data_IF_463955994408
#
_entry.id   IF_463955994408
#
_cell.length_a   1.000
_cell.length_b   1.000
_cell.length_c   1.000
_cell.angle_alpha   90.00
_cell.angle_beta   90.00
_cell.angle_gamma   90.00
#
_symmetry.space_group_name_H-M   'P 1'
#
loop_
_entity.id
_entity.type
_entity.pdbx_description
1 polymer ?
#
# COMPACT_ATOMS: atom_id res chain seq x y z
N UNK A 1 -4.37 -5.86 -18.39
CA UNK A 1 -5.37 -6.05 -18.72
C UNK A 1 -6.28 -5.13 -17.92
N UNK A 2 -6.03 -5.47 -16.51
CA UNK A 2 -7.15 -4.89 -15.18
C UNK A 2 -6.23 -4.59 -14.48
N UNK A 3 -6.08 -3.19 -13.60
CA UNK A 3 -5.24 -2.56 -12.75
C UNK A 3 -6.14 -1.86 -11.52
N UNK A 4 -6.13 -2.07 -10.00
CA UNK A 4 -6.42 -1.83 -9.45
C UNK A 4 -5.84 -1.08 -7.91
N UNK A 5 -6.19 0.19 -7.58
CA UNK A 5 -5.50 0.93 -5.99
C UNK A 5 -6.72 1.43 -5.57
N UNK A 6 -6.74 1.97 -4.09
CA UNK A 6 -7.01 1.77 -3.34
C UNK A 6 -6.24 3.47 -2.72
N UNK A 7 -7.44 4.30 -2.14
CA UNK A 7 -7.47 5.58 -1.73
C UNK A 7 -6.33 5.93 -0.83
N UNK A 8 -6.15 4.69 0.33
CA UNK A 8 -5.31 4.97 1.30
C UNK A 8 -4.35 3.74 1.54
N UNK A 9 -3.67 4.07 0.57
CA UNK A 9 -2.48 3.45 0.26
C UNK A 9 -1.54 4.72 -0.28
N UNK A 10 -0.49 3.97 -1.43
CA UNK A 10 0.07 4.89 -2.06
C UNK A 10 -0.55 6.67 -2.39
N UNK A 11 -1.98 6.58 -2.68
CA UNK A 11 -2.72 8.02 -2.20
C UNK A 11 -3.07 8.98 -1.72
N UNK A 12 -2.39 8.50 -0.49
CA UNK A 12 -2.72 9.11 0.63
C UNK A 12 -4.03 9.48 1.21
N UNK A 13 -4.51 9.08 0.54
CA UNK A 13 -6.20 9.73 1.11
C UNK A 13 -6.87 8.43 2.39
N UNK A 14 -7.76 8.79 3.31
CA UNK A 14 -8.64 8.04 3.66
C UNK A 14 -8.90 6.64 3.31
N UNK A 15 -9.38 5.26 3.68
CA UNK A 15 -10.13 4.64 2.92
C UNK A 15 -11.61 4.89 2.92
N UNK A 16 -11.54 4.06 1.45
CA UNK A 16 -13.17 4.67 1.38
C UNK A 16 -13.66 4.89 -0.69
N UNK A 17 -12.23 4.77 -0.96
CA UNK A 17 -12.09 4.99 -2.89
C UNK A 17 -11.26 3.65 -3.31
N UNK A 18 -11.65 2.92 -4.25
CA UNK A 18 -10.79 2.75 -5.29
C UNK A 18 -10.75 2.93 -6.64
N UNK A 19 -9.89 2.80 -7.54
CA UNK A 19 -9.52 3.39 -8.55
C UNK A 19 -9.42 1.75 -9.94
N UNK A 20 -9.45 1.81 -10.89
CA UNK A 20 -10.04 0.52 -11.44
C UNK A 20 -9.59 1.45 -13.36
N UNK A 21 -8.13 0.85 -13.73
CA UNK A 21 -8.11 0.84 -14.74
C UNK A 21 -8.42 -0.55 -15.39
N UNK A 22 -9.51 -0.21 -16.75
CA UNK A 22 -10.00 -1.64 -17.48
C UNK A 22 -9.37 -1.14 -18.88
N UNK A 23 -8.83 -2.21 -18.92
CA UNK A 23 -8.28 -2.14 -20.30
C UNK A 23 -9.18 -2.89 -21.74
N UNK A 24 -8.94 -2.85 -23.02
CA UNK A 24 -9.84 -3.74 -23.98
C UNK A 24 -10.32 -4.97 -23.59
N UNK A 25 -9.32 -6.02 -23.52
CA UNK A 25 -9.88 -7.31 -23.47
C UNK A 25 -10.46 -7.57 -21.79
N UNK A 26 -10.47 -6.57 -21.03
CA UNK A 26 -11.26 -6.96 -19.71
C UNK A 26 -12.61 -6.27 -20.19
N UNK A 27 -12.36 -5.25 -20.51
CA UNK A 27 -14.11 -4.82 -21.36
C UNK A 27 -14.95 -5.90 -22.28
N UNK A 28 -14.33 -6.40 -22.65
CA UNK A 28 -15.21 -7.41 -23.33
C UNK A 28 -15.35 -8.86 -22.71
N UNK A 29 -14.46 -8.76 -21.32
CA UNK A 29 -15.04 -9.67 -20.48
C UNK A 29 -16.15 -9.31 -19.57
N UNK A 30 -16.10 -7.77 -19.06
CA UNK A 30 -17.41 -6.94 -18.67
C UNK A 30 -18.78 -7.36 -19.32
N UNK A 31 -18.62 -7.09 -20.84
CA UNK A 31 -19.98 -6.83 -21.56
C UNK A 31 -20.56 -8.77 -21.30
N UNK A 32 -19.08 -9.61 -21.19
CA UNK A 32 -19.97 -10.88 -21.29
C UNK A 32 -20.29 -11.43 -20.15
N UNK A 33 -20.00 -11.21 -19.01
CA UNK A 33 -20.70 -11.22 -18.00
C UNK A 33 -21.58 -11.83 -17.31
N UNK A 34 -22.19 -12.64 -17.22
CA UNK A 34 -24.00 -12.67 -16.45
C UNK A 34 -23.83 -12.45 -15.50
N UNK A 35 -23.04 -11.95 -14.71
CA UNK A 35 -23.13 -11.84 -12.86
C UNK A 35 -24.06 -10.86 -12.82
N UNK A 36 -24.80 -10.45 -11.77
CA UNK A 36 -25.77 -9.43 -11.39
C UNK A 36 -24.90 -8.07 -10.47
N UNK A 37 -25.08 -7.66 -11.68
CA UNK A 37 -24.50 -6.23 -10.74
C UNK A 37 -25.19 -5.27 -10.97
N UNK A 38 -25.08 -4.21 -9.57
CA UNK A 38 -25.77 -3.15 -9.82
C UNK A 38 -24.66 -1.65 -9.55
N UNK A 39 -24.43 -1.45 -8.45
CA UNK A 39 -23.54 -0.55 -7.91
C UNK A 39 -22.13 -0.35 -7.92
N UNK A 40 -21.67 -2.03 -8.35
CA UNK A 40 -20.44 -1.95 -8.71
C UNK A 40 -20.66 -2.39 -10.44
N UNK A 41 -21.04 -2.14 -11.14
CA UNK A 41 -21.65 -1.98 -12.59
C UNK A 41 -20.25 -0.95 -13.45
N UNK A 42 -19.07 -1.81 -14.18
CA UNK A 42 -18.40 -0.93 -14.77
C UNK A 42 -18.82 -0.46 -15.75
N UNK A 43 -19.83 -0.97 -16.46
CA UNK A 43 -21.21 -0.09 -17.85
C UNK A 43 -21.54 0.84 -17.19
N UNK A 44 -22.38 0.87 -16.12
CA UNK A 44 -23.07 1.36 -15.52
C UNK A 44 -22.56 3.20 -15.25
N UNK A 45 -21.01 2.86 -14.38
CA UNK A 45 -19.92 3.66 -14.44
C UNK A 45 -19.42 4.18 -15.77
N UNK A 46 -19.13 3.76 -16.88
CA UNK A 46 -18.64 3.87 -17.83
C UNK A 46 -19.78 5.28 -18.73
N UNK A 47 -21.16 4.54 -18.51
CA UNK A 47 -22.30 5.16 -19.56
C UNK A 47 -22.91 6.50 -18.68
N UNK A 48 -22.25 6.65 -17.16
CA UNK A 48 -22.46 7.99 -16.56
C UNK A 48 -21.35 8.94 -16.79
N UNK A 49 -20.05 8.42 -16.99
CA UNK A 49 -19.04 9.23 -16.78
C UNK A 49 -18.76 9.76 -18.47
N UNK A 50 -19.17 9.69 -19.44
CA UNK A 50 -19.11 9.66 -20.97
C UNK A 50 -20.11 10.53 -20.99
N UNK A 51 -21.02 10.92 -20.67
CA UNK A 51 -22.13 11.60 -20.67
C UNK A 51 -21.41 13.41 -20.84
N UNK A 52 -22.29 14.25 -21.56
CA UNK A 52 -21.86 15.57 -22.18
C UNK A 52 -21.31 16.40 -20.60
N UNK A 53 -22.44 16.43 -19.89
CA UNK A 53 -22.15 16.27 -18.57
C UNK A 53 -21.97 15.23 -17.96
N UNK A 54 -20.38 15.12 -17.23
CA UNK A 54 -20.05 13.58 -16.14
C UNK A 54 -20.87 13.73 -15.22
N UNK A 55 -21.18 12.43 -14.61
CA UNK A 55 -22.21 11.99 -13.34
C UNK A 55 -21.88 10.70 -13.31
N UNK A 56 -21.93 10.71 -11.56
CA UNK A 56 -21.31 9.11 -11.27
C UNK A 56 -22.97 8.52 -10.65
N UNK A 57 -23.24 6.96 -10.93
CA UNK A 57 -23.82 6.21 -10.91
C UNK A 57 -24.51 6.31 -9.37
N UNK A 58 -24.12 7.04 -8.65
CA UNK A 58 -23.97 7.19 -6.87
C UNK A 58 -23.78 8.06 -6.73
N UNK A 59 -23.96 8.42 -5.18
CA UNK A 59 -23.30 9.41 -4.36
C UNK A 59 -21.79 9.83 -3.94
N UNK A 60 -21.29 10.17 -4.90
CA UNK A 60 -19.62 10.66 -4.86
C UNK A 60 -19.14 10.83 -3.30
N UNK A 61 -17.95 10.31 -2.55
CA UNK A 61 -17.61 10.77 -1.20
C UNK A 61 -16.49 11.67 -2.11
N UNK A 62 -17.02 13.14 -1.87
CA UNK A 62 -16.12 14.05 -2.31
C UNK A 62 -15.36 14.57 -1.41
N UNK A 63 -15.43 14.68 -0.21
CA UNK A 63 -14.37 15.06 0.87
C UNK A 63 -12.87 14.05 0.37
N UNK A 64 -13.32 12.37 0.30
CA UNK A 64 -12.38 11.46 -0.40
C UNK A 64 -11.69 11.80 -1.55
N UNK A 65 -12.40 12.66 -2.49
CA UNK A 65 -12.16 12.86 -3.81
C UNK A 65 -11.08 14.21 -3.76
N UNK A 66 -11.57 15.01 -2.79
CA UNK A 66 -10.08 15.84 -2.81
C UNK A 66 -9.12 15.37 -1.82
N UNK A 67 -9.17 14.62 -0.55
CA UNK A 67 -7.87 14.17 -0.10
C UNK A 67 -6.85 13.56 -0.92
N UNK A 68 -7.44 12.62 -2.32
CA UNK A 68 -6.74 12.01 -3.21
C UNK A 68 -6.52 13.25 -4.53
N UNK A 69 -7.21 13.91 -4.63
CA UNK A 69 -6.53 15.09 -5.42
C UNK A 69 -5.21 15.70 -4.97
N UNK A 70 -5.39 15.78 -3.28
CA UNK A 70 -3.85 16.17 -2.70
C UNK A 70 -2.81 15.68 -2.55
N UNK A 71 -3.12 13.96 -2.92
CA UNK A 71 -1.78 12.90 -2.78
C UNK A 71 -1.67 13.04 -4.31
N UNK A 72 -2.34 12.87 -5.27
CA UNK A 72 -1.57 13.44 -6.31
C UNK A 72 -0.95 14.68 -7.37
N UNK A 73 -1.30 15.75 -6.56
CA UNK A 73 -0.67 16.70 -6.03
C UNK A 73 0.60 16.47 -6.13
N UNK A 74 1.27 15.73 -4.84
CA UNK A 74 2.22 15.80 -4.03
C UNK A 74 3.21 15.16 -4.94
N UNK A 75 2.23 13.93 -4.98
CA UNK A 75 2.96 12.81 -6.57
C UNK A 75 3.36 13.26 -7.63
N UNK A 76 2.70 14.19 -8.10
CA UNK A 76 2.92 14.92 -9.54
C UNK A 76 4.17 15.97 -9.20
N UNK A 77 4.14 16.31 -8.64
CA UNK A 77 4.82 17.43 -8.19
C UNK A 77 6.03 16.94 -7.94
N UNK A 78 6.63 16.10 -6.72
CA UNK A 78 7.74 15.22 -6.89
C UNK A 78 8.25 14.58 -7.96
N UNK A 79 7.58 14.09 -9.13
CA UNK A 79 7.45 13.57 -10.06
C UNK A 79 7.64 12.01 -10.50
N UNK A 80 7.10 11.21 -10.72
CA UNK A 80 7.09 10.00 -10.90
C UNK A 80 8.09 8.98 -10.58
N UNK A 81 8.60 9.24 -11.51
CA UNK A 81 10.62 8.62 -11.58
C UNK A 81 11.03 9.00 -10.54
N UNK A 82 11.26 10.00 -9.75
CA UNK A 82 11.36 10.17 -8.60
C UNK A 82 10.71 9.25 -7.13
N UNK A 83 9.53 9.36 -7.22
CA UNK A 83 8.63 8.74 -6.57
C UNK A 83 9.27 7.43 -6.26
N UNK A 84 9.39 6.71 -7.88
CA UNK A 84 9.91 5.03 -7.72
C UNK A 84 10.96 4.80 -7.44
N UNK A 85 12.31 6.07 -7.65
CA UNK A 85 13.75 5.66 -6.76
C UNK A 85 13.33 5.98 -5.47
N UNK A 86 12.66 6.53 -5.09
CA UNK A 86 12.95 7.38 -3.43
C UNK A 86 11.96 5.90 -2.84
N UNK A 87 10.91 5.18 -3.33
CA UNK A 87 10.28 4.00 -2.82
C UNK A 87 11.58 2.09 -3.02
N UNK A 88 12.00 2.76 -4.04
CA UNK A 88 13.27 1.65 -4.12
C UNK A 88 14.38 1.98 -3.13
N UNK A 89 14.65 3.01 -2.61
CA UNK A 89 16.14 3.17 -2.35
C UNK A 89 15.21 2.67 -0.60
N UNK A 90 14.43 3.15 -0.16
CA UNK A 90 13.37 2.87 1.27
C UNK A 90 13.30 1.62 1.17
N UNK A 91 13.00 0.81 0.11
CA UNK A 91 12.72 -0.35 0.05
C UNK A 91 13.67 -1.29 0.84
N UNK A 92 15.20 -0.99 0.19
CA UNK A 92 16.72 -1.55 0.17
C UNK A 92 17.01 -1.17 1.86
N UNK A 93 16.73 -0.01 2.13
CA UNK A 93 17.40 0.47 3.28
C UNK A 93 16.66 -0.18 4.26
N UNK A 94 14.93 -0.46 4.43
CA UNK A 94 14.57 -1.16 5.06
C UNK A 94 14.80 -3.05 5.34
N UNK A 95 15.00 -3.52 4.19
CA UNK A 95 15.68 -4.47 4.02
C UNK A 95 17.10 -4.90 4.14
N UNK A 96 18.34 -4.12 4.64
CA UNK A 96 19.38 -4.08 4.54
C UNK A 96 19.65 -4.14 6.16
N UNK A 97 18.48 -2.63 7.12
CA UNK A 97 18.63 -2.60 7.95
C UNK A 97 18.18 -3.90 8.68
N UNK A 98 16.77 -4.30 8.41
CA UNK A 98 16.30 -5.17 9.32
C UNK A 98 17.24 -6.81 8.88
N UNK A 99 18.30 -6.91 8.02
CA UNK A 99 18.29 -8.11 8.05
C UNK A 99 19.85 -8.06 8.91
N UNK A 100 20.26 -7.05 9.14
CA UNK A 100 21.22 -6.75 10.18
C UNK A 100 20.93 -6.81 11.65
N UNK A 101 19.33 -6.79 11.84
CA UNK A 101 18.63 -6.81 13.16
C UNK A 101 17.98 -8.21 13.37
N UNK A 102 19.00 -9.34 12.40
CA UNK A 102 18.60 -10.45 12.66
C UNK A 102 16.59 -10.81 12.17
N UNK A 103 16.47 -9.84 11.53
CA UNK A 103 14.98 -10.71 10.98
C UNK A 103 15.81 -11.31 9.58
N UNK A 104 14.49 -12.22 9.15
CA UNK A 104 14.46 -12.49 7.90
C UNK A 104 13.69 -12.12 6.81
N UNK A 105 13.40 -12.34 5.53
CA UNK A 105 12.44 -11.38 4.61
C UNK A 105 11.98 -12.79 4.09
N UNK A 106 10.83 -11.92 3.92
CA UNK A 106 9.73 -13.01 3.31
C UNK A 106 9.59 -12.49 1.52
N UNK A 107 9.76 -13.94 0.70
CA UNK A 107 9.83 -13.81 -1.01
C UNK A 107 11.15 -13.79 -1.17
N UNK A 108 11.14 -15.10 -1.65
CA UNK A 108 12.34 -15.83 -2.56
C UNK A 108 13.62 -15.04 -3.38
N UNK A 109 12.39 -14.15 -4.21
CA UNK A 109 13.10 -13.65 -5.38
C UNK A 109 12.81 -11.74 -4.75
N UNK A 110 13.66 -11.02 -5.67
CA UNK A 110 13.47 -9.26 -5.50
C UNK A 110 12.19 -8.97 -6.50
N UNK A 111 11.82 -9.83 -7.64
CA UNK A 111 10.87 -9.70 -8.36
C UNK A 111 9.25 -9.97 -7.56
N UNK A 112 9.88 -10.52 -6.37
CA UNK A 112 8.34 -11.27 -5.47
C UNK A 112 8.10 -10.30 -4.25
N UNK A 113 9.27 -9.42 -3.97
CA UNK A 113 9.40 -7.96 -3.10
C UNK A 113 8.61 -6.51 -3.39
N UNK A 114 8.11 -5.96 -2.67
CA UNK A 114 7.00 -4.84 -3.35
C UNK A 114 7.98 -3.93 -3.04
N UNK A 115 7.98 -2.69 -3.30
CA UNK A 115 8.85 -1.49 -2.92
C UNK A 115 8.33 -0.38 -1.95
N UNK A 116 7.07 -1.19 -1.69
CA UNK A 116 6.36 -0.11 -0.82
C UNK A 116 6.12 -0.62 0.19
N UNK A 117 6.56 -1.82 0.97
CA UNK A 117 6.07 -2.74 1.90
C UNK A 117 7.05 -4.02 2.19
N UNK A 118 7.78 -3.68 3.16
CA UNK A 118 8.75 -4.96 3.55
C UNK A 118 8.13 -6.15 4.39
N UNK A 119 8.22 -7.34 4.56
CA UNK A 119 7.67 -8.22 5.32
C UNK A 119 8.99 -9.12 5.89
N UNK A 120 8.80 -9.16 7.07
CA UNK A 120 9.89 -9.74 7.44
C UNK A 120 9.50 -11.16 8.44
N UNK A 121 10.17 -12.29 8.86
CA UNK A 121 10.14 -13.41 9.49
C UNK A 121 10.86 -12.40 10.91
N UNK A 122 10.70 -12.65 12.08
CA UNK A 122 11.04 -12.35 13.47
C UNK A 122 12.41 -13.25 13.71
N UNK A 123 12.93 -12.65 14.35
CA UNK A 123 14.60 -13.80 15.20
C UNK A 123 13.75 -14.67 15.67
N UNK A 124 14.40 -15.35 15.71
CA UNK A 124 14.04 -16.93 17.06
C UNK A 124 13.89 -16.54 18.24
N UNK A 125 12.45 -16.78 18.99
CA UNK A 125 12.27 -16.76 19.95
C UNK A 125 11.44 -15.27 20.47
N UNK A 126 10.97 -14.71 19.72
CA UNK A 126 10.63 -13.55 19.22
C UNK A 126 9.42 -13.79 18.71
N UNK A 127 8.32 -12.98 19.89
CA UNK A 127 6.46 -13.08 19.53
C UNK A 127 6.65 -11.72 18.47
N UNK A 128 5.94 -12.13 17.36
CA UNK A 128 6.11 -10.41 16.29
C UNK A 128 4.72 -9.94 17.15
N UNK A 129 3.48 -10.20 17.96
CA UNK A 129 2.66 -9.51 18.44
C UNK A 129 3.28 -8.46 19.68
N UNK A 130 3.97 -9.57 20.72
CA UNK A 130 5.13 -8.76 21.49
C UNK A 130 5.99 -7.56 20.92
N UNK A 131 6.55 -8.28 19.63
CA UNK A 131 7.52 -7.20 19.39
C UNK A 131 6.83 -5.69 18.91
N UNK A 132 5.56 -5.81 18.12
CA UNK A 132 4.41 -4.52 17.60
C UNK A 132 4.23 -4.04 18.68
N UNK A 133 3.96 -4.43 20.35
CA UNK A 133 3.89 -3.47 20.81
C UNK A 133 5.08 -2.81 21.55
N UNK A 134 6.24 -3.57 21.54
CA UNK A 134 7.08 -2.56 22.01
C UNK A 134 7.69 -1.62 21.00
N UNK A 135 7.85 -1.99 19.36
CA UNK A 135 7.98 -1.14 18.33
C UNK A 135 7.09 0.54 18.47
N UNK A 136 5.69 0.09 19.08
CA UNK A 136 5.26 1.26 19.07
C UNK A 136 4.88 1.77 20.40
N UNK A 137 5.79 1.03 21.29
CA UNK A 137 5.73 1.88 22.51
C UNK A 137 7.07 3.20 22.17
N UNK A 138 7.84 3.14 20.90
CA UNK A 138 9.05 3.65 20.73
C UNK A 138 8.47 4.86 19.84
N UNK A 139 7.37 4.40 19.67
CA UNK A 139 6.37 6.08 18.71
C UNK A 139 6.25 5.07 17.53
N UNK A 140 6.94 4.31 16.74
CA UNK A 140 6.51 3.49 15.43
C UNK A 140 5.55 2.64 15.23
N UNK A 141 4.95 2.48 14.02
CA UNK A 141 3.60 1.57 13.98
C UNK A 141 3.49 0.64 13.16
N UNK A 142 3.98 -0.56 12.96
CA UNK A 142 4.25 -1.60 12.21
C UNK A 142 2.87 -2.38 12.48
N UNK A 143 2.87 -3.24 11.44
CA UNK A 143 1.78 -4.38 11.66
C UNK A 143 2.34 -6.14 11.33
N UNK A 144 1.85 -6.72 12.36
CA UNK A 144 1.78 -7.95 11.99
C UNK A 144 1.25 -8.82 10.98
N UNK A 145 2.26 -10.03 10.77
CA UNK A 145 1.83 -10.82 9.69
C UNK A 145 0.32 -11.20 9.61
N UNK A 146 -0.40 -11.53 8.57
CA UNK A 146 -2.04 -12.07 8.59
C UNK A 146 -1.47 -13.72 8.18
N UNK A 147 -2.93 -14.11 8.73
CA UNK A 147 -3.42 -15.43 9.04
C UNK A 147 -2.24 -16.19 9.31
N UNK A 148 -1.67 -17.45 8.63
CA UNK A 148 -0.49 -18.26 9.14
C UNK A 148 0.60 -17.69 10.11
N UNK A 149 0.96 -15.99 9.35
CA UNK A 149 2.06 -15.67 9.80
C UNK A 149 1.92 -14.60 10.83
N UNK A 150 0.97 -14.76 11.35
CA UNK A 150 0.68 -13.62 12.57
C UNK A 150 1.30 -13.75 13.55
N UNK A 151 1.27 -14.21 14.12
CA UNK A 151 2.73 -14.90 15.56
C UNK A 151 4.02 -14.57 14.83
N UNK A 152 4.57 -14.68 13.17
CA UNK A 152 6.17 -15.02 13.31
C UNK A 152 6.26 -14.15 12.20
N UNK A 153 5.60 -12.79 12.03
CA UNK A 153 6.17 -11.91 10.78
C UNK A 153 5.52 -10.67 11.47
N UNK A 154 6.27 -9.85 10.78
CA UNK A 154 5.74 -7.95 10.67
C UNK A 154 6.05 -7.67 9.69
N UNK A 155 5.31 -6.60 8.88
CA UNK A 155 5.30 -5.86 8.14
C UNK A 155 5.91 -4.14 8.23
N UNK A 156 6.35 -3.82 7.42
CA UNK A 156 7.11 -2.52 7.58
C UNK A 156 6.57 -2.08 6.31
N UNK A 157 5.83 -0.95 6.62
CA UNK A 157 5.03 -0.01 5.34
C UNK A 157 6.04 1.17 5.17
N UNK A 158 6.65 1.44 3.85
CA UNK A 158 7.51 2.34 3.30
C UNK A 158 6.87 3.25 1.77
N UNK A 159 5.45 3.55 2.19
CA UNK A 159 4.98 4.05 0.61
C UNK A 159 4.30 5.80 1.30
N UNK A 160 3.95 6.37 0.34
CA UNK A 160 3.34 7.71 0.42
C UNK A 160 4.37 8.65 0.51
N UNK A 161 3.98 9.52 0.81
CA UNK A 161 5.55 10.65 1.39
C UNK A 161 5.91 10.13 2.84
N UNK A 162 6.82 8.99 3.45
CA UNK A 162 7.72 8.53 4.01
C UNK A 162 9.04 8.88 3.24
N UNK A 163 9.71 9.53 4.40
CA UNK A 163 10.89 9.75 3.88
C UNK A 163 12.44 8.78 4.19
N UNK A 164 13.44 8.74 3.81
CA UNK A 164 14.77 7.92 4.25
C UNK A 164 14.48 7.89 5.81
N UNK A 165 14.30 9.25 6.56
CA UNK A 165 14.52 9.81 7.74
C UNK A 165 13.98 9.12 8.04
N UNK A 166 12.57 9.00 8.28
CA UNK A 166 11.42 8.11 8.61
C UNK A 166 11.72 6.18 8.70
N UNK A 167 12.47 5.87 7.88
CA UNK A 167 12.97 4.86 7.45
C UNK A 167 13.97 4.34 8.82
N UNK A 168 15.21 5.69 8.87
CA UNK A 168 16.30 5.27 10.30
C UNK A 168 15.68 5.09 10.99
N UNK A 169 14.78 6.12 11.78
CA UNK A 169 13.87 6.17 12.51
C UNK A 169 13.16 5.26 13.01
N UNK A 170 12.67 4.34 12.03
CA UNK A 170 12.09 3.26 12.71
C UNK A 170 12.95 1.86 12.50
N UNK A 171 13.98 2.08 11.96
CA UNK A 171 14.93 0.86 12.29
C UNK A 171 15.71 0.80 13.62
N UNK A 172 15.86 2.47 14.24
CA UNK A 172 16.18 2.98 15.56
C UNK A 172 15.48 2.32 16.71
N UNK A 173 14.13 2.24 16.46
CA UNK A 173 13.17 2.25 17.07
C UNK A 173 13.13 0.76 17.12
N UNK A 174 13.23 -0.28 15.87
CA UNK A 174 12.78 -1.34 15.76
C UNK A 174 14.31 -2.41 16.69
N UNK A 175 15.45 -1.66 16.45
CA UNK A 175 16.52 -2.26 17.09
C UNK A 175 16.13 -2.31 18.96
N UNK A 176 15.87 -1.29 19.13
CA UNK A 176 15.62 -0.75 20.62
C UNK A 176 14.81 -1.89 21.07
N UNK A 177 13.88 -2.08 20.57
CA UNK A 177 12.67 -3.21 20.56
C UNK A 177 12.83 -4.57 20.82
N UNK A 178 13.74 -4.91 20.43
CA UNK A 178 14.57 -5.92 20.26
C UNK A 178 15.88 -6.08 21.86
N UNK A 179 15.78 -5.64 22.71
CA UNK A 179 16.38 -5.65 24.12
C UNK A 179 15.15 -5.53 24.69
#
# INVERSE_FOLDING_TARGET
DFAVTSSQKCLMASPGLSFAVVGERAWQAVERSPFPKNYLSFEAIRSTLARDRAETPGTTPVSLVLQVREGLRILTEEGLDHVFERHAEMAERVRTGTRALGFGLLGAGIHQRSPTLTALTVPDGVDANAYRVKVRSGGVQIAVGLRSYAGSCVRVGHMGDIRMDDVERTLEVMRSALS
#
